data_IF_616530779858
#
_entry.id   IF_616530779858
#
_cell.length_a   1.000
_cell.length_b   1.000
_cell.length_c   1.000
_cell.angle_alpha   90.00
_cell.angle_beta   90.00
_cell.angle_gamma   90.00
#
_symmetry.space_group_name_H-M   'P 1'
#
loop_
_entity.id
_entity.type
_entity.pdbx_description
1 polymer ?
#
# COMPACT_ATOMS: atom_id res chain seq x y z
N UNK A 1 31.59 8.51 25.50
CA UNK A 1 31.66 7.34 24.15
C UNK A 1 30.20 6.21 25.07
N UNK A 2 30.32 6.01 26.17
CA UNK A 2 29.09 4.71 26.10
C UNK A 2 27.74 6.06 27.01
N UNK A 3 27.97 7.02 27.30
CA UNK A 3 26.85 7.70 27.55
C UNK A 3 26.07 7.87 26.11
N UNK A 4 26.88 8.71 25.16
CA UNK A 4 26.93 9.10 24.07
C UNK A 4 26.04 7.60 23.24
N UNK A 5 26.70 6.14 23.10
CA UNK A 5 25.74 5.14 22.69
C UNK A 5 24.86 5.14 22.73
N UNK A 6 24.34 4.76 24.50
CA UNK A 6 22.87 4.90 25.02
C UNK A 6 22.16 5.98 24.75
N UNK A 7 22.51 7.15 24.87
CA UNK A 7 21.45 8.09 24.06
C UNK A 7 21.38 8.32 22.68
N UNK A 8 21.90 7.74 21.86
CA UNK A 8 21.84 7.33 20.49
C UNK A 8 20.95 6.32 20.65
N UNK A 9 21.00 5.11 20.49
CA UNK A 9 19.71 4.34 20.70
C UNK A 9 18.67 3.94 21.34
N UNK A 10 18.27 4.98 22.48
CA UNK A 10 17.32 5.36 22.73
C UNK A 10 16.87 6.36 21.85
N UNK A 11 17.68 7.42 21.04
CA UNK A 11 16.73 8.18 20.07
C UNK A 11 16.19 7.39 18.44
N UNK A 12 16.79 6.09 18.41
CA UNK A 12 16.24 5.21 17.42
C UNK A 12 15.35 4.45 17.84
N UNK A 13 14.92 3.80 19.31
CA UNK A 13 13.95 3.22 19.13
C UNK A 13 12.69 4.28 19.23
N UNK A 14 12.75 5.06 19.34
CA UNK A 14 11.30 6.13 19.51
C UNK A 14 11.23 6.69 17.81
N UNK A 15 11.54 6.32 16.66
CA UNK A 15 11.10 6.51 15.07
C UNK A 15 9.96 5.01 15.12
N UNK A 16 8.92 5.01 15.47
CA UNK A 16 7.95 4.02 15.05
C UNK A 16 7.20 4.39 14.15
N UNK A 17 7.12 4.05 12.52
CA UNK A 17 5.78 3.95 11.78
C UNK A 17 4.87 3.47 12.38
N UNK A 18 4.06 3.65 13.39
CA UNK A 18 2.74 2.65 13.53
C UNK A 18 1.85 2.77 12.59
N UNK A 19 1.19 1.63 12.22
CA UNK A 19 0.04 1.15 11.56
C UNK A 19 -1.09 2.15 12.34
N UNK A 20 -1.79 2.67 12.10
CA UNK A 20 -3.04 2.74 12.86
C UNK A 20 -4.12 1.68 12.43
N UNK A 21 -3.92 1.93 14.20
CA UNK A 21 -5.26 0.70 14.62
C UNK A 21 -6.87 1.30 15.00
N UNK A 22 -6.50 2.42 14.44
CA UNK A 22 -7.83 3.00 14.98
C UNK A 22 -9.01 3.01 13.80
N UNK A 23 -10.20 3.83 14.29
CA UNK A 23 -11.21 3.96 13.84
C UNK A 23 -10.91 3.99 12.01
N UNK A 24 -11.45 3.49 10.92
CA UNK A 24 -11.47 4.46 9.34
C UNK A 24 -11.60 5.84 9.84
N UNK A 25 -10.59 6.58 9.13
CA UNK A 25 -10.54 7.91 9.40
C UNK A 25 -11.68 8.23 8.13
N UNK A 26 -13.04 9.28 8.21
CA UNK A 26 -13.63 9.99 7.17
C UNK A 26 -13.00 9.95 6.03
N UNK A 27 -12.45 9.58 4.78
CA UNK A 27 -11.45 9.58 3.57
C UNK A 27 -13.09 9.90 2.42
N UNK A 28 -12.58 11.15 2.00
CA UNK A 28 -13.03 11.65 0.52
C UNK A 28 -12.80 11.08 -0.61
N UNK A 29 -13.87 10.79 -0.92
CA UNK A 29 -13.43 10.21 -2.04
C UNK A 29 -13.59 11.44 -3.19
N UNK A 30 -12.93 10.72 -4.75
CA UNK A 30 -12.79 11.87 -5.60
C UNK A 30 -13.70 11.95 -6.45
N UNK A 31 -14.29 13.17 -6.19
CA UNK A 31 -15.04 14.22 -6.92
C UNK A 31 -15.06 13.63 -8.14
N UNK A 32 -16.15 13.10 -9.31
CA UNK A 32 -15.92 13.42 -10.71
C UNK A 32 -15.27 11.79 -11.47
N UNK A 33 -14.71 11.15 -10.61
CA UNK A 33 -14.11 10.30 -10.89
C UNK A 33 -14.68 9.36 -12.19
N UNK A 34 -13.78 9.67 -13.19
CA UNK A 34 -14.12 8.78 -14.42
C UNK A 34 -13.22 7.28 -14.64
N UNK A 35 -14.22 6.37 -14.34
CA UNK A 35 -14.07 4.76 -14.15
C UNK A 35 -13.48 4.06 -15.39
N UNK A 36 -13.65 5.07 -16.55
CA UNK A 36 -13.07 4.20 -17.61
C UNK A 36 -11.68 5.11 -17.81
N UNK A 37 -10.92 6.21 -17.54
CA UNK A 37 -10.11 6.12 -17.10
C UNK A 37 -8.84 5.48 -15.78
N UNK A 38 -9.76 5.04 -15.08
CA UNK A 38 -8.87 4.47 -14.15
C UNK A 38 -8.71 2.38 -14.46
N UNK A 39 -9.03 2.15 -16.00
CA UNK A 39 -8.69 1.02 -16.11
C UNK A 39 -7.40 0.87 -16.56
N UNK A 40 -7.15 -0.38 -16.84
CA UNK A 40 -5.61 -0.58 -17.33
C UNK A 40 -4.46 -0.95 -15.83
N UNK A 41 -2.94 -1.27 -15.76
CA UNK A 41 -2.21 -1.57 -15.18
C UNK A 41 -2.22 -0.53 -14.07
N UNK A 42 -1.49 -1.26 -12.59
CA UNK A 42 -1.43 -0.20 -11.92
C UNK A 42 -0.05 -0.72 -11.21
N UNK A 43 1.15 0.11 -10.92
CA UNK A 43 2.07 -0.27 -10.56
C UNK A 43 2.13 -0.09 -9.04
N UNK A 44 2.54 -1.11 -7.87
CA UNK A 44 2.24 -0.26 -6.66
C UNK A 44 3.27 0.28 -6.18
N UNK A 45 3.85 1.35 -5.87
CA UNK A 45 4.49 2.13 -5.61
C UNK A 45 5.26 2.27 -4.37
N UNK A 46 3.91 1.61 -3.16
CA UNK A 46 4.17 1.86 -1.41
C UNK A 46 2.74 1.26 -1.13
N UNK A 47 2.84 0.65 0.25
CA UNK A 47 1.76 -0.34 0.92
C UNK A 47 1.98 -0.46 2.08
N UNK A 48 1.26 -0.06 3.33
CA UNK A 48 1.39 -0.60 5.05
C UNK A 48 1.71 -2.23 4.59
N UNK A 49 2.65 -2.37 5.76
CA UNK A 49 2.62 -3.56 5.43
C UNK A 49 1.92 -4.74 6.22
N UNK A 50 1.19 -5.33 5.63
CA UNK A 50 0.19 -6.99 5.63
C UNK A 50 0.62 -8.31 6.31
N UNK A 51 -0.24 -8.86 6.56
CA UNK A 51 0.22 -10.22 6.37
C UNK A 51 -0.15 -11.14 5.46
N UNK A 52 -0.83 -10.39 4.52
CA UNK A 52 -1.25 -11.06 3.04
C UNK A 52 -0.37 -10.90 2.34
N UNK A 53 0.45 -10.01 2.12
CA UNK A 53 1.24 -9.47 0.88
C UNK A 53 2.69 -9.57 1.26
N UNK A 54 3.17 -10.43 2.60
CA UNK A 54 4.47 -10.12 3.14
C UNK A 54 5.39 -10.67 1.98
N UNK A 55 6.61 -9.45 1.77
CA UNK A 55 7.29 -10.11 0.81
C UNK A 55 6.87 -9.88 -0.47
N UNK A 56 5.80 -9.76 -0.80
CA UNK A 56 5.08 -8.82 -2.21
C UNK A 56 6.10 -8.30 -3.12
N UNK A 57 6.57 -8.77 -4.26
CA UNK A 57 7.50 -7.49 -4.54
C UNK A 57 6.99 -7.12 -6.46
N UNK A 58 7.67 -6.38 -6.78
CA UNK A 58 6.96 -5.90 -7.84
C UNK A 58 5.20 -6.43 -8.70
N UNK A 59 4.18 -5.17 -7.90
CA UNK A 59 3.58 -5.67 -7.53
C UNK A 59 2.13 -5.21 -8.56
N UNK A 60 2.11 -5.66 -9.50
CA UNK A 60 0.59 -5.11 -10.52
C UNK A 60 -0.46 -5.81 -10.28
N UNK A 61 -1.55 -4.31 -10.13
CA UNK A 61 -3.12 -4.50 -10.47
C UNK A 61 -3.71 -4.26 -11.58
N UNK A 62 -4.41 -5.30 -12.38
CA UNK A 62 -4.97 -4.71 -13.53
C UNK A 62 -6.56 -4.58 -13.65
N UNK A 63 -6.92 -3.53 -13.66
CA UNK A 63 -8.31 -3.06 -13.35
C UNK A 63 -9.60 -3.13 -14.96
N UNK A 64 -10.37 -3.78 -14.48
CA UNK A 64 -11.38 -4.01 -16.29
C UNK A 64 -12.71 -3.98 -16.41
N UNK A 65 -13.45 -3.49 -16.90
CA UNK A 65 -14.52 -3.87 -17.09
C UNK A 65 -14.98 -4.85 -17.51
N UNK A 66 -16.16 -6.16 -16.82
CA UNK A 66 -16.75 -7.23 -17.12
C UNK A 66 -17.81 -6.37 -18.49
N UNK A 67 -18.16 -7.55 -19.18
CA UNK A 67 -19.59 -7.64 -19.74
C UNK A 67 -20.38 -6.87 -19.19
N UNK A 68 -20.87 -7.54 -17.81
CA UNK A 68 -22.03 -7.18 -17.17
C UNK A 68 -21.86 -5.65 -16.59
N UNK A 69 -20.76 -4.82 -16.80
CA UNK A 69 -20.19 -3.68 -16.97
C UNK A 69 -19.83 -3.96 -14.74
N UNK A 70 -19.27 -4.83 -14.36
CA UNK A 70 -18.76 -4.43 -13.01
C UNK A 70 -17.01 -4.63 -13.08
N UNK A 71 -16.69 -3.55 -12.10
CA UNK A 71 -15.23 -3.54 -12.19
C UNK A 71 -14.39 -4.65 -11.71
N UNK A 72 -13.40 -5.44 -12.07
CA UNK A 72 -12.65 -6.69 -11.81
C UNK A 72 -11.27 -5.93 -11.21
N UNK A 73 -10.68 -6.54 -10.95
CA UNK A 73 -9.39 -6.07 -10.39
C UNK A 73 -8.90 -7.52 -9.83
N UNK A 74 -7.49 -7.67 -10.90
CA UNK A 74 -6.57 -8.75 -10.85
C UNK A 74 -5.01 -7.95 -10.01
N UNK A 75 -4.83 -8.66 -8.97
CA UNK A 75 -3.47 -8.73 -8.34
C UNK A 75 -2.81 -9.64 -8.93
N UNK A 76 -1.47 -9.18 -9.05
CA UNK A 76 -0.07 -10.07 -9.43
C UNK A 76 1.21 -9.56 -9.21
N UNK A 77 2.19 -10.80 -8.88
CA UNK A 77 3.55 -10.50 -8.71
C UNK A 77 4.09 -10.66 -10.06
N UNK A 78 4.87 -9.74 -10.65
CA UNK A 78 5.57 -9.74 -11.83
C UNK A 78 6.82 -10.35 -11.89
N UNK A 79 7.35 -11.01 -12.31
CA UNK A 79 9.19 -11.01 -12.29
C UNK A 79 9.35 -11.33 -10.75
N UNK A 80 8.95 -12.09 -9.70
CA UNK A 80 8.79 -12.24 -8.59
C UNK A 80 9.76 -14.14 -9.01
N UNK A 81 10.94 -13.79 -8.92
CA UNK A 81 12.59 -14.98 -8.85
C UNK A 81 11.94 -15.40 -7.20
#
# INVERSE_FOLDING_TARGET
MIAFAVTFCLLVISAQGQIPVERCPDVKGVANFDGYAYLGDWYEQARYPTLLEDHGRCVVTNIAVGDDRTIRSRTQYINSE
#
